data_IF_050098276357
#
_entry.id   IF_050098276357
#
_cell.length_a   1.000
_cell.length_b   1.000
_cell.length_c   1.000
_cell.angle_alpha   90.00
_cell.angle_beta   90.00
_cell.angle_gamma   90.00
#
_symmetry.space_group_name_H-M   'P 1'
#
loop_
_entity.id
_entity.type
_entity.pdbx_description
1 polymer ?
#
# COMPACT_ATOMS: atom_id res chain seq x y z
N UNK A 1 -3.85 14.64 -24.71
CA UNK A 1 -2.69 14.37 -25.93
C UNK A 1 -1.77 14.21 -25.12
N UNK A 2 -1.05 13.00 -25.58
CA UNK A 2 0.22 12.05 -24.55
C UNK A 2 -0.29 10.57 -24.11
N UNK A 3 -0.66 9.53 -24.94
CA UNK A 3 -0.67 8.36 -24.52
C UNK A 3 -0.90 7.87 -25.87
N UNK A 4 0.21 7.45 -26.57
CA UNK A 4 0.27 6.57 -27.97
C UNK A 4 1.15 6.52 -28.73
N UNK A 5 2.97 6.37 -27.74
CA UNK A 5 3.73 6.13 -28.75
C UNK A 5 5.18 4.74 -27.18
N UNK A 6 4.30 3.70 -27.36
CA UNK A 6 4.81 2.37 -27.35
C UNK A 6 4.34 1.20 -27.97
N UNK A 7 4.55 1.35 -29.15
CA UNK A 7 4.53 0.36 -29.72
C UNK A 7 4.68 0.70 -31.26
N UNK A 8 6.41 0.24 -31.35
CA UNK A 8 7.09 0.05 -32.22
C UNK A 8 8.58 -0.09 -31.97
N UNK A 9 9.19 -0.58 -32.12
CA UNK A 9 10.63 -0.81 -31.94
C UNK A 9 11.02 -2.15 -32.86
N UNK A 10 11.68 -2.04 -33.65
CA UNK A 10 12.40 -2.91 -34.86
C UNK A 10 12.89 -3.78 -34.35
N UNK A 11 13.02 -5.17 -35.24
CA UNK A 11 14.33 -6.24 -35.27
C UNK A 11 13.90 -6.31 -37.05
N UNK A 12 14.92 -5.89 -37.59
CA UNK A 12 15.23 -5.92 -39.19
C UNK A 12 16.73 -6.58 -39.09
N UNK A 13 16.73 -7.60 -39.61
CA UNK A 13 18.19 -8.62 -39.89
C UNK A 13 17.74 -9.00 -41.13
N UNK A 14 18.68 -8.80 -42.25
CA UNK A 14 18.93 -9.14 -43.59
C UNK A 14 19.61 -10.64 -43.59
N UNK A 15 18.90 -11.79 -44.58
CA UNK A 15 19.24 -12.60 -45.01
C UNK A 15 20.46 -12.57 -45.58
N UNK A 16 21.57 -13.46 -45.45
CA UNK A 16 22.54 -14.52 -46.50
C UNK A 16 22.58 -15.20 -46.28
N UNK A 17 22.14 -15.94 -47.45
CA UNK A 17 22.47 -17.35 -48.32
C UNK A 17 23.68 -18.20 -47.97
N UNK A 18 24.17 -19.74 -47.54
CA UNK A 18 24.68 -20.33 -47.84
C UNK A 18 24.03 -21.96 -47.44
N UNK A 19 23.81 -21.97 -49.04
CA UNK A 19 23.00 -23.39 -48.58
C UNK A 19 23.65 -24.85 -48.88
N UNK A 20 24.13 -25.52 -47.88
CA UNK A 20 23.86 -27.34 -48.11
C UNK A 20 23.66 -27.49 -46.64
N UNK A 21 23.02 -28.86 -46.92
CA UNK A 21 22.55 -29.10 -45.20
C UNK A 21 21.38 -28.16 -44.25
N UNK A 22 21.21 -27.51 -44.81
CA UNK A 22 20.07 -26.47 -43.90
C UNK A 22 18.63 -26.07 -43.84
N UNK A 23 18.31 -26.89 -44.92
CA UNK A 23 16.40 -26.91 -44.43
C UNK A 23 15.68 -27.71 -43.69
N UNK A 24 16.52 -28.55 -42.58
CA UNK A 24 15.86 -29.39 -41.28
C UNK A 24 15.88 -28.20 -40.09
N UNK A 25 17.57 -27.62 -40.04
CA UNK A 25 17.72 -27.00 -39.27
C UNK A 25 17.35 -25.51 -38.99
N UNK A 26 16.95 -24.57 -40.80
CA UNK A 26 16.15 -23.31 -40.37
C UNK A 26 14.44 -23.51 -40.08
N UNK A 27 14.06 -24.55 -39.87
CA UNK A 27 12.34 -24.32 -39.52
C UNK A 27 12.93 -24.77 -38.17
N UNK A 28 13.82 -25.69 -37.66
CA UNK A 28 14.19 -25.88 -35.94
C UNK A 28 14.37 -23.98 -35.39
N UNK A 29 15.63 -23.32 -36.26
CA UNK A 29 16.05 -22.22 -35.27
C UNK A 29 14.95 -21.37 -35.54
N UNK A 30 13.82 -21.29 -36.55
CA UNK A 30 12.90 -20.50 -36.60
C UNK A 30 11.90 -20.46 -35.44
N UNK A 31 11.58 -21.78 -34.84
CA UNK A 31 10.59 -22.62 -33.97
C UNK A 31 10.97 -21.84 -32.97
N UNK A 32 12.71 -22.16 -32.60
CA UNK A 32 12.94 -21.86 -31.02
C UNK A 32 13.22 -20.40 -30.84
N UNK A 33 13.55 -19.57 -31.59
CA UNK A 33 13.33 -18.01 -31.67
C UNK A 33 11.85 -17.68 -31.47
N UNK A 34 10.61 -18.72 -32.03
CA UNK A 34 9.18 -17.89 -31.90
C UNK A 34 9.14 -18.44 -30.17
N UNK A 35 9.39 -19.57 -29.64
CA UNK A 35 9.31 -19.95 -28.26
C UNK A 35 9.81 -19.12 -27.57
N UNK A 36 11.13 -18.72 -27.94
CA UNK A 36 12.18 -17.96 -26.74
C UNK A 36 11.49 -16.35 -27.05
N UNK A 37 10.82 -15.92 -28.20
CA UNK A 37 10.46 -14.61 -27.80
C UNK A 37 8.85 -14.98 -26.79
N UNK A 38 8.55 -15.65 -27.10
CA UNK A 38 7.10 -15.83 -26.18
C UNK A 38 7.24 -15.86 -24.90
N UNK A 39 8.68 -16.56 -24.57
CA UNK A 39 9.35 -17.07 -22.97
C UNK A 39 9.63 -15.62 -22.39
N UNK A 40 10.54 -14.15 -23.70
CA UNK A 40 10.72 -13.39 -22.76
C UNK A 40 9.72 -12.25 -22.31
N UNK A 41 7.92 -12.27 -23.43
CA UNK A 41 7.04 -12.03 -22.98
C UNK A 41 6.56 -12.21 -21.76
N UNK A 42 6.17 -13.47 -21.54
CA UNK A 42 5.74 -14.11 -20.30
C UNK A 42 6.36 -13.49 -19.30
N UNK A 43 7.76 -14.01 -19.27
CA UNK A 43 8.54 -13.40 -18.37
C UNK A 43 8.39 -11.88 -17.90
N UNK A 44 8.25 -10.94 -19.13
CA UNK A 44 7.86 -9.31 -19.00
C UNK A 44 6.63 -8.93 -18.35
N UNK A 45 5.48 -9.89 -18.61
CA UNK A 45 4.66 -10.10 -17.72
C UNK A 45 4.55 -9.74 -16.50
N UNK A 46 4.78 -11.28 -16.07
CA UNK A 46 5.25 -11.32 -14.50
C UNK A 46 6.11 -9.82 -13.87
N UNK A 47 7.20 -9.75 -14.32
CA UNK A 47 7.78 -8.46 -13.92
C UNK A 47 6.92 -7.25 -13.87
N UNK A 48 5.92 -6.89 -14.70
CA UNK A 48 5.20 -5.93 -15.13
C UNK A 48 3.76 -5.87 -13.57
N UNK A 49 3.70 -7.53 -13.29
CA UNK A 49 2.90 -7.45 -12.18
C UNK A 49 3.13 -7.20 -11.12
N UNK A 50 4.82 -7.68 -10.67
CA UNK A 50 5.42 -7.20 -9.90
C UNK A 50 5.58 -5.69 -10.06
N UNK A 51 6.19 -5.02 -10.50
CA UNK A 51 6.32 -3.50 -10.39
C UNK A 51 5.01 -3.22 -10.15
N UNK A 52 4.07 -3.34 -10.62
CA UNK A 52 2.81 -2.80 -10.32
C UNK A 52 2.41 -2.95 -8.85
N UNK A 53 2.46 -4.08 -8.37
CA UNK A 53 1.84 -4.63 -6.82
C UNK A 53 3.07 -3.68 -6.10
N UNK A 54 4.33 -4.00 -6.04
CA UNK A 54 4.93 -3.17 -5.27
C UNK A 54 5.15 -1.36 -5.45
N UNK A 55 4.67 -1.31 -6.55
CA UNK A 55 4.48 0.44 -6.89
C UNK A 55 3.01 0.83 -5.78
N UNK A 56 2.08 -0.09 -5.78
CA UNK A 56 0.88 0.29 -5.05
C UNK A 56 1.13 0.06 -3.69
N UNK A 57 2.03 -0.80 -3.28
CA UNK A 57 2.19 -1.34 -1.71
C UNK A 57 3.00 0.03 -1.09
N UNK A 58 4.39 0.43 -2.11
CA UNK A 58 4.65 1.54 -1.66
C UNK A 58 3.97 2.86 -1.48
N UNK A 59 3.15 3.56 -2.97
CA UNK A 59 2.26 4.21 -2.81
C UNK A 59 1.41 4.61 -1.68
N UNK A 60 0.53 3.23 -1.09
CA UNK A 60 0.15 3.38 0.23
C UNK A 60 0.75 3.62 1.47
N UNK A 61 2.09 2.61 1.75
CA UNK A 61 2.98 2.95 2.98
C UNK A 61 3.17 4.42 3.27
N UNK A 62 3.48 4.83 2.13
CA UNK A 62 3.81 6.44 1.96
C UNK A 62 2.82 7.45 2.26
N UNK A 63 1.45 7.19 1.99
CA UNK A 63 0.72 7.57 2.30
C UNK A 63 0.26 7.55 3.65
N UNK A 64 -0.01 6.26 4.05
CA UNK A 64 -0.15 6.48 6.04
C UNK A 64 1.64 6.77 6.61
N UNK A 65 2.55 7.05 6.24
CA UNK A 65 3.85 7.61 7.01
C UNK A 65 3.68 8.65 6.84
N UNK A 66 3.07 9.87 5.98
CA UNK A 66 2.79 10.98 5.44
C UNK A 66 1.49 11.45 6.66
N UNK A 67 0.87 10.52 7.34
CA UNK A 67 0.28 11.09 8.29
C UNK A 67 0.59 11.09 10.13
N UNK A 68 1.74 10.35 9.87
CA UNK A 68 2.70 10.89 11.39
C UNK A 68 3.04 12.06 11.59
N UNK A 69 3.30 12.90 10.76
CA UNK A 69 3.64 14.32 10.56
C UNK A 69 2.25 14.84 11.35
N UNK A 70 1.40 14.23 11.88
CA UNK A 70 0.12 14.83 12.20
C UNK A 70 0.45 14.74 14.05
N UNK A 71 1.08 13.29 14.12
CA UNK A 71 1.54 13.21 15.50
C UNK A 71 2.34 14.92 16.48
N UNK A 72 2.93 15.61 15.54
CA UNK A 72 4.05 16.57 16.05
C UNK A 72 3.20 17.44 17.06
N UNK A 73 2.29 18.29 16.08
CA UNK A 73 1.29 19.64 16.53
C UNK A 73 0.69 18.63 18.04
N UNK A 74 0.15 17.54 18.17
CA UNK A 74 -0.56 17.13 19.17
C UNK A 74 0.65 17.16 20.52
N UNK A 75 2.00 16.64 20.10
CA UNK A 75 3.04 16.59 21.15
C UNK A 75 3.22 17.70 21.61
N UNK A 76 3.52 18.54 21.04
CA UNK A 76 3.91 20.33 21.57
C UNK A 76 3.04 21.29 22.01
N UNK A 77 1.48 20.35 21.86
CA UNK A 77 0.73 21.23 22.55
C UNK A 77 0.58 20.51 24.32
N UNK A 78 0.89 19.33 24.28
CA UNK A 78 1.31 18.71 25.66
C UNK A 78 2.29 19.53 26.37
N UNK A 79 3.49 19.48 25.51
CA UNK A 79 4.60 19.86 26.20
C UNK A 79 4.32 21.78 26.57
N UNK A 80 3.45 22.31 25.82
CA UNK A 80 3.62 23.70 25.96
C UNK A 80 2.68 24.09 27.49
N UNK A 81 1.30 23.03 27.38
CA UNK A 81 0.63 23.32 28.71
C UNK A 81 1.41 22.85 29.68
N UNK A 82 2.45 21.85 29.47
CA UNK A 82 3.21 21.34 30.69
C UNK A 82 3.95 22.51 31.03
N UNK A 83 5.14 23.12 30.20
CA UNK A 83 5.46 24.25 30.38
C UNK A 83 4.74 25.79 30.71
N UNK A 84 3.66 25.36 30.48
CA UNK A 84 2.72 27.24 31.21
C UNK A 84 2.33 26.49 33.03
N UNK A 85 2.40 25.33 33.08
CA UNK A 85 1.70 24.90 33.84
C UNK A 85 3.15 24.68 35.42
N UNK A 86 4.03 24.16 34.78
CA UNK A 86 5.23 24.14 36.06
C UNK A 86 5.39 25.42 36.65
N UNK A 87 5.91 26.17 36.21
CA UNK A 87 6.32 27.60 36.72
C UNK A 87 4.89 27.89 37.90
N UNK A 88 3.49 27.87 37.52
CA UNK A 88 2.24 27.97 38.70
C UNK A 88 2.56 26.97 39.89
N UNK A 89 3.07 25.95 39.59
CA UNK A 89 3.32 24.73 40.90
C UNK A 89 4.31 25.64 42.13
N UNK A 90 5.46 26.17 41.82
CA UNK A 90 6.16 27.09 42.31
C UNK A 90 6.16 28.15 43.30
N UNK A 91 4.30 29.01 42.45
CA UNK A 91 4.48 29.85 43.19
C UNK A 91 3.33 29.88 44.73
N UNK A 92 2.65 28.70 44.91
CA UNK A 92 2.46 28.60 46.31
C UNK A 92 2.13 26.92 46.39
N UNK A 93 1.89 26.65 47.82
CA UNK A 93 1.61 25.55 47.82
C UNK A 93 -0.37 25.72 47.27
N UNK A 94 -1.25 26.57 47.68
CA UNK A 94 -2.21 26.63 46.74
C UNK A 94 -2.19 26.04 45.27
N UNK A 95 -1.31 27.10 44.26
CA UNK A 95 -1.64 26.99 43.32
C UNK A 95 -0.88 25.56 42.53
N UNK A 96 -0.04 25.02 43.63
CA UNK A 96 0.47 23.71 43.03
C UNK A 96 -0.69 22.38 43.44
N UNK A 97 -1.64 22.72 44.83
CA UNK A 97 -2.79 21.86 45.10
C UNK A 97 -3.98 21.91 43.65
N UNK A 98 -3.93 23.21 42.86
CA UNK A 98 -5.09 23.04 41.52
C UNK A 98 -4.68 22.44 40.83
N UNK A 99 -3.36 22.66 40.80
CA UNK A 99 -2.59 21.90 39.02
C UNK A 99 -2.88 20.50 39.78
N UNK A 100 -2.26 19.21 40.79
CA UNK A 100 -1.93 18.15 40.98
C UNK A 100 -3.57 17.85 41.23
N UNK A 101 -4.35 18.64 41.62
CA UNK A 101 -5.85 17.84 41.18
C UNK A 101 -6.28 17.56 40.19
N UNK A 102 -6.11 18.71 39.05
CA UNK A 102 -6.73 18.24 37.81
C UNK A 102 -5.22 17.79 36.55
N UNK A 103 -3.59 17.66 36.99
CA UNK A 103 -3.03 16.87 36.58
C UNK A 103 -2.96 15.90 35.64
N UNK A 104 -3.96 15.18 36.11
CA UNK A 104 -4.22 13.27 35.20
C UNK A 104 -5.07 13.31 34.16
N UNK A 105 -5.94 14.82 33.93
CA UNK A 105 -6.51 14.96 32.63
C UNK A 105 -6.12 15.08 31.58
N UNK A 106 -4.60 15.83 32.12
CA UNK A 106 -4.14 15.99 30.99
C UNK A 106 -2.98 14.95 30.02
N UNK A 107 -3.34 14.02 29.33
CA UNK A 107 -2.64 13.24 28.67
C UNK A 107 -0.76 13.94 28.75
N UNK A 108 -0.34 12.51 28.84
CA UNK A 108 0.90 12.59 28.73
C UNK A 108 1.16 12.38 27.32
N UNK A 109 3.01 13.21 26.81
CA UNK A 109 3.35 13.25 25.50
C UNK A 109 3.80 11.59 25.50
N UNK A 110 4.00 10.39 26.33
CA UNK A 110 4.46 8.94 25.81
C UNK A 110 3.28 8.46 25.29
N UNK A 111 2.16 8.53 26.45
CA UNK A 111 0.35 8.28 26.10
C UNK A 111 -0.20 8.47 24.37
N UNK A 112 0.21 10.02 24.50
CA UNK A 112 -0.06 10.53 22.78
C UNK A 112 0.71 9.82 22.17
N UNK A 113 1.90 9.84 22.30
CA UNK A 113 2.53 8.73 21.21
C UNK A 113 2.44 7.30 20.87
N UNK A 114 2.07 6.51 21.76
CA UNK A 114 1.52 5.20 21.88
C UNK A 114 0.10 4.69 21.45
N UNK A 115 -0.68 6.35 21.87
CA UNK A 115 -1.93 6.32 21.19
C UNK A 115 -1.65 6.32 19.60
N UNK A 116 -2.21 7.32 19.13
CA UNK A 116 -1.29 7.52 17.92
C UNK A 116 -0.55 6.64 16.70
N UNK A 117 0.30 6.12 17.34
CA UNK A 117 0.68 4.96 16.90
C UNK A 117 0.50 3.50 17.15
N UNK A 118 0.27 3.33 17.96
CA UNK A 118 -0.44 1.85 18.33
C UNK A 118 -2.02 1.75 17.57
N UNK A 119 -2.88 2.56 17.75
CA UNK A 119 -4.15 2.31 17.64
C UNK A 119 -4.44 2.84 16.31
N UNK A 120 -3.31 4.03 15.90
CA UNK A 120 -3.96 4.60 14.04
C UNK A 120 -2.96 4.25 13.23
N UNK A 121 -1.62 4.31 13.62
CA UNK A 121 -0.85 4.45 12.17
C UNK A 121 -0.65 2.63 12.08
N UNK A 122 0.12 2.13 13.64
CA UNK A 122 0.38 0.64 13.04
C UNK A 122 -0.94 -0.37 12.46
N UNK A 123 -1.94 0.09 12.54
CA UNK A 123 -3.11 -1.22 12.15
C UNK A 123 -3.32 -0.57 10.73
N UNK A 124 -2.60 0.64 10.43
CA UNK A 124 -2.41 0.87 8.97
C UNK A 124 -1.92 0.30 7.92
N UNK A 125 -0.22 0.56 8.56
CA UNK A 125 0.74 -0.51 8.21
C UNK A 125 0.23 -1.81 7.76
N UNK A 126 -0.30 -2.29 8.87
CA UNK A 126 -0.44 -3.65 8.26
C UNK A 126 -1.62 -4.09 7.24
N UNK A 127 -2.13 -3.47 6.96
CA UNK A 127 -3.53 -3.55 5.74
C UNK A 127 -2.88 -3.64 4.37
N UNK A 128 -0.87 -3.24 3.92
CA UNK A 128 -0.45 -3.01 2.85
C UNK A 128 -0.35 -4.49 2.70
N UNK A 129 -0.27 -5.27 2.95
CA UNK A 129 -0.54 -6.50 2.58
C UNK A 129 -1.71 -7.56 1.99
N UNK A 130 -2.52 -7.36 2.68
CA UNK A 130 -4.26 -7.70 2.59
C UNK A 130 -4.38 -6.94 1.59
N UNK A 131 -3.97 -5.61 0.90
CA UNK A 131 -4.31 -4.70 -0.10
C UNK A 131 -4.01 -5.63 -1.37
N UNK A 132 -2.48 -6.17 -1.15
CA UNK A 132 -1.76 -7.25 -2.26
C UNK A 132 -2.12 -8.12 -2.46
N UNK A 133 -2.37 -9.12 -1.74
CA UNK A 133 -2.31 -10.77 -1.59
C UNK A 133 -3.46 -11.63 -2.72
N UNK A 134 -4.06 -10.27 -3.01
CA UNK A 134 -4.94 -11.41 -4.51
C UNK A 134 -4.07 -11.36 -5.40
N UNK A 135 -3.56 -10.40 -6.07
CA UNK A 135 -2.63 -9.40 -6.75
C UNK A 135 -1.73 -10.28 -7.06
N UNK A 136 -0.84 -10.81 -5.66
CA UNK A 136 0.45 -11.98 -5.84
C UNK A 136 -0.19 -13.20 -5.99
N UNK A 137 -1.71 -13.79 -5.54
CA UNK A 137 -2.33 -14.68 -5.56
C UNK A 137 -2.20 -14.97 -7.69
N UNK A 138 -2.50 -14.42 -8.37
CA UNK A 138 -3.09 -14.31 -9.39
C UNK A 138 -1.46 -13.62 -10.21
N UNK A 139 -0.74 -12.85 -9.74
CA UNK A 139 0.85 -13.47 -10.09
C UNK A 139 1.38 -14.51 -10.37
N UNK A 140 1.59 -15.27 -8.96
CA UNK A 140 2.18 -16.54 -9.06
C UNK A 140 1.38 -17.71 -10.13
N UNK A 141 -0.31 -17.34 -9.90
CA UNK A 141 -0.88 -18.36 -10.75
C UNK A 141 -0.28 -18.42 -12.45
N UNK A 142 -0.52 -17.05 -12.51
CA UNK A 142 0.28 -16.84 -14.02
C UNK A 142 1.51 -16.89 -14.24
N UNK A 143 2.54 -17.29 -13.26
CA UNK A 143 3.82 -17.90 -13.38
C UNK A 143 3.94 -19.46 -13.73
N UNK A 144 2.98 -19.90 -12.87
CA UNK A 144 2.77 -21.63 -12.70
C UNK A 144 2.97 -21.92 -14.13
N UNK A 145 1.43 -20.79 -14.62
CA UNK A 145 0.76 -21.28 -15.85
C UNK A 145 1.73 -21.42 -17.36
N UNK A 146 2.62 -20.51 -16.87
CA UNK A 146 3.93 -19.95 -17.92
C UNK A 146 5.39 -21.14 -17.37
N UNK A 147 5.70 -21.22 -16.69
CA UNK A 147 6.65 -22.07 -16.11
C UNK A 147 6.47 -23.70 -16.11
N UNK A 148 4.96 -24.13 -15.76
CA UNK A 148 4.57 -25.50 -16.11
C UNK A 148 3.80 -25.61 -17.15
N UNK A 149 2.33 -25.04 -17.67
CA UNK A 149 1.96 -25.49 -18.62
C UNK A 149 2.30 -25.19 -20.12
N UNK A 150 2.25 -24.05 -20.59
CA UNK A 150 3.53 -23.56 -21.77
C UNK A 150 4.61 -24.67 -21.74
N UNK A 151 5.50 -24.59 -20.87
CA UNK A 151 6.55 -25.52 -21.13
C UNK A 151 6.44 -26.54 -21.60
N UNK A 152 5.31 -27.45 -20.86
CA UNK A 152 4.93 -28.96 -20.62
C UNK A 152 4.26 -29.09 -22.47
N UNK A 153 3.24 -28.06 -23.08
CA UNK A 153 2.89 -28.12 -24.39
C UNK A 153 3.90 -27.95 -25.13
N UNK A 154 5.02 -27.35 -25.00
CA UNK A 154 6.19 -27.22 -25.84
C UNK A 154 6.85 -28.72 -25.75
N UNK A 155 7.35 -28.71 -24.95
CA UNK A 155 7.71 -30.52 -24.87
C UNK A 155 7.07 -31.84 -25.64
N UNK A 156 5.85 -31.29 -24.82
CA UNK A 156 4.67 -32.57 -25.67
C UNK A 156 4.86 -32.11 -27.28
N UNK A 157 4.30 -30.78 -28.03
CA UNK A 157 4.82 -30.78 -28.83
C UNK A 157 6.43 -30.95 -29.80
N UNK A 158 6.97 -31.15 -29.01
CA UNK A 158 8.27 -31.76 -29.76
C UNK A 158 8.70 -33.15 -29.86
N UNK A 159 7.96 -33.89 -28.89
CA UNK A 159 7.97 -35.09 -28.54
C UNK A 159 6.92 -36.13 -29.71
N UNK A 160 5.80 -35.01 -29.90
CA UNK A 160 4.88 -35.99 -31.18
C UNK A 160 5.51 -35.63 -32.08
N UNK A 161 6.18 -34.48 -32.72
CA UNK A 161 6.13 -34.10 -34.10
C UNK A 161 7.70 -33.80 -34.74
N UNK A 162 8.51 -33.33 -34.23
CA UNK A 162 9.43 -33.51 -34.12
C UNK A 162 10.31 -33.20 -35.43
N UNK A 163 11.31 -33.30 -36.10
CA UNK A 163 12.41 -33.40 -37.61
C UNK A 163 11.20 -33.79 -38.63
N UNK A 164 10.03 -34.88 -37.85
CA UNK A 164 9.67 -35.78 -39.36
C UNK A 164 8.27 -34.94 -39.61
N UNK A 165 7.83 -33.97 -39.15
CA UNK A 165 6.54 -33.09 -39.28
C UNK A 165 6.79 -31.60 -39.20
N UNK A 166 7.66 -31.20 -39.56
CA UNK A 166 7.57 -29.41 -39.24
C UNK A 166 6.67 -28.76 -39.43
N UNK A 167 5.70 -28.74 -40.17
CA UNK A 167 4.43 -28.20 -40.11
C UNK A 167 3.29 -28.59 -39.13
N UNK A 168 3.09 -29.80 -38.70
CA UNK A 168 2.45 -29.81 -38.06
C UNK A 168 3.16 -29.89 -36.49
N UNK A 169 4.85 -29.77 -36.23
CA UNK A 169 5.32 -28.92 -34.62
C UNK A 169 4.91 -27.84 -34.83
N UNK A 170 5.40 -27.22 -35.79
CA UNK A 170 4.68 -25.66 -35.60
C UNK A 170 3.28 -25.07 -35.34
N UNK A 171 2.57 -25.83 -35.78
CA UNK A 171 1.11 -25.64 -35.19
C UNK A 171 1.11 -25.79 -34.05
N UNK A 172 1.58 -26.99 -33.74
CA UNK A 172 1.33 -27.22 -32.03
C UNK A 172 1.89 -26.34 -31.31
N UNK A 173 3.48 -25.72 -31.89
CA UNK A 173 3.21 -24.00 -31.02
C UNK A 173 2.70 -23.06 -30.83
N UNK A 174 2.12 -23.54 -32.19
CA UNK A 174 1.10 -21.85 -31.88
C UNK A 174 -0.14 -22.43 -31.59
N UNK A 175 -0.73 -23.42 -31.22
CA UNK A 175 -2.13 -23.71 -30.01
C UNK A 175 -1.49 -23.50 -28.62
N UNK A 176 -0.27 -23.85 -28.26
CA UNK A 176 0.22 -23.97 -26.91
C UNK A 176 0.01 -22.28 -26.95
N UNK A 177 0.86 -21.72 -27.26
CA UNK A 177 1.13 -20.03 -27.64
C UNK A 177 -0.59 -19.35 -27.64
N UNK A 178 -1.17 -20.09 -28.41
CA UNK A 178 -2.62 -19.46 -28.39
C UNK A 178 -3.63 -19.51 -27.05
N UNK A 179 -3.65 -20.75 -26.44
CA UNK A 179 -3.86 -21.16 -25.28
C UNK A 179 -3.44 -20.17 -23.90
N UNK A 180 -1.80 -20.18 -23.98
CA UNK A 180 -1.33 -19.44 -22.76
C UNK A 180 -1.72 -17.91 -23.15
N UNK A 181 -1.73 -17.21 -23.65
CA UNK A 181 -2.49 -16.03 -24.55
C UNK A 181 -3.71 -15.73 -23.93
N UNK A 182 -4.58 -16.79 -24.29
CA UNK A 182 -5.67 -16.80 -24.00
C UNK A 182 -5.68 -16.73 -22.36
N UNK A 183 -4.95 -17.60 -21.46
CA UNK A 183 -5.11 -17.19 -20.07
C UNK A 183 -4.80 -16.10 -19.39
N UNK A 184 -3.57 -15.27 -20.47
CA UNK A 184 -3.14 -14.06 -19.80
C UNK A 184 -3.78 -13.32 -20.15
N UNK A 185 -4.66 -12.92 -21.11
CA UNK A 185 -5.70 -12.16 -21.15
C UNK A 185 -6.26 -12.16 -20.54
N UNK A 186 -7.14 -13.42 -20.01
CA UNK A 186 -8.28 -13.73 -18.78
C UNK A 186 -7.44 -12.92 -17.45
N UNK A 187 -6.04 -13.61 -16.84
CA UNK A 187 -5.33 -13.26 -15.71
C UNK A 187 -5.22 -11.76 -15.91
N UNK A 188 -4.92 -10.85 -16.72
CA UNK A 188 -4.67 -9.50 -16.83
C UNK A 188 -6.35 -9.03 -16.54
N UNK A 189 -6.78 -9.04 -16.99
CA UNK A 189 -8.29 -8.73 -16.34
C UNK A 189 -8.59 -8.53 -14.77
N UNK A 190 -8.49 -10.03 -14.51
CA UNK A 190 -8.29 -10.41 -12.85
C UNK A 190 -7.46 -9.32 -12.05
N UNK A 191 -6.22 -9.36 -12.74
CA UNK A 191 -5.06 -8.53 -11.78
C UNK A 191 -5.99 -7.03 -12.10
N UNK A 192 -6.31 -6.46 -13.22
CA UNK A 192 -6.45 -5.21 -13.25
C UNK A 192 -7.75 -4.63 -12.22
N UNK A 193 -8.54 -5.78 -12.15
CA UNK A 193 -10.01 -5.60 -11.39
C UNK A 193 -9.47 -5.97 -9.46
N UNK A 194 -8.15 -6.55 -9.49
CA UNK A 194 -7.90 -6.39 -7.90
C UNK A 194 -7.37 -5.65 -7.64
N UNK A 195 -6.09 -5.13 -8.83
CA UNK A 195 -5.86 -3.70 -8.26
C UNK A 195 -6.64 -2.62 -8.20
N UNK A 196 -7.75 -2.13 -8.99
CA UNK A 196 -8.77 -1.31 -9.17
C UNK A 196 -9.27 -1.24 -7.73
N UNK A 197 -10.02 -2.87 -7.23
CA UNK A 197 -10.79 -3.11 -6.20
C UNK A 197 -9.40 -2.09 -4.95
N UNK A 198 -8.30 -2.67 -4.75
CA UNK A 198 -7.27 -2.62 -3.31
C UNK A 198 -6.85 -0.84 -3.94
N UNK A 199 -7.00 -0.33 -4.72
CA UNK A 199 -6.71 1.02 -4.91
C UNK A 199 -8.02 2.11 -4.13
N UNK A 200 -9.63 1.31 -4.53
CA UNK A 200 -10.62 1.64 -3.63
C UNK A 200 -10.35 1.23 -1.82
N UNK A 201 -10.08 0.40 -1.62
CA UNK A 201 -10.01 -0.19 -0.21
C UNK A 201 -9.05 1.03 0.57
N UNK A 202 -8.06 1.19 -0.31
CA UNK A 202 -6.80 1.68 0.43
C UNK A 202 -7.26 2.94 0.54
N UNK A 203 -7.99 3.90 -0.28
CA UNK A 203 -8.47 5.37 -0.31
C UNK A 203 -9.94 5.31 0.81
N UNK A 204 -10.88 4.27 1.15
CA UNK A 204 -11.30 4.18 2.37
C UNK A 204 -10.13 3.85 3.64
N UNK A 205 -9.39 2.81 4.16
CA UNK A 205 -8.47 2.78 4.79
C UNK A 205 -7.73 4.09 5.24
N UNK A 206 -7.32 4.69 4.36
CA UNK A 206 -6.69 6.07 4.26
C UNK A 206 -7.48 7.07 5.69
N UNK A 207 -8.72 7.01 4.66
CA UNK A 207 -10.05 8.01 5.15
C UNK A 207 -10.09 7.55 6.91
N UNK A 208 -10.63 6.27 7.20
CA UNK A 208 -10.25 5.97 8.39
C UNK A 208 -9.45 6.07 9.57
N UNK A 209 -8.02 6.24 9.02
CA UNK A 209 -6.84 6.53 9.53
C UNK A 209 -7.16 7.61 9.75
N UNK A 210 -7.20 8.87 8.87
CA UNK A 210 -7.38 9.99 9.41
C UNK A 210 -8.30 10.16 10.14
N UNK A 211 -9.45 9.81 10.21
CA UNK A 211 -10.71 9.53 11.31
C UNK A 211 -10.08 9.38 12.74
N UNK A 212 -9.15 8.35 12.72
CA UNK A 212 -8.74 8.06 13.98
C UNK A 212 -7.87 9.07 14.41
N UNK A 213 -6.88 9.72 13.91
CA UNK A 213 -6.01 10.60 14.44
C UNK A 213 -6.68 11.83 14.92
N UNK A 214 -7.52 12.15 14.13
CA UNK A 214 -8.30 13.19 14.09
C UNK A 214 -9.11 13.35 15.63
N UNK A 215 -9.51 11.69 15.63
CA UNK A 215 -10.73 11.45 17.45
C UNK A 215 -9.47 11.81 18.60
N UNK A 216 -8.33 10.95 18.10
CA UNK A 216 -7.49 11.08 19.15
C UNK A 216 -6.73 12.65 19.73
N UNK A 217 -6.78 13.81 18.25
CA UNK A 217 -6.46 14.84 18.30
C UNK A 217 -7.57 15.43 19.68
N UNK A 218 -8.45 15.63 18.89
CA UNK A 218 -9.82 16.55 19.23
C UNK A 218 -9.60 16.15 20.75
N UNK A 219 -9.80 14.73 21.27
CA UNK A 219 -10.39 14.01 22.66
C UNK A 219 -9.09 14.60 23.37
N UNK A 220 -8.03 14.67 23.20
CA UNK A 220 -6.59 15.08 23.83
C UNK A 220 -6.54 16.64 23.89
N UNK A 221 -7.23 17.52 22.78
CA UNK A 221 -7.46 18.90 23.50
C UNK A 221 -8.03 19.23 24.20
N UNK A 222 -10.06 18.70 23.86
CA UNK A 222 -10.49 18.87 24.50
C UNK A 222 -10.47 18.45 25.82
N UNK A 223 -9.49 17.67 26.45
CA UNK A 223 -8.87 17.23 27.64
C UNK A 223 -8.05 18.25 28.35
N UNK A 224 -7.12 19.04 27.72
CA UNK A 224 -6.22 20.18 28.06
C UNK A 224 -7.14 21.00 28.03
N UNK A 225 -7.98 21.40 27.59
CA UNK A 225 -8.77 22.58 27.72
C UNK A 225 -9.50 22.70 28.45
N UNK A 226 -10.20 21.70 29.13
CA UNK A 226 -11.31 21.31 30.07
C UNK A 226 -9.99 21.44 31.51
N UNK A 227 -8.98 20.89 31.99
CA UNK A 227 -8.06 20.55 32.56
C UNK A 227 -7.41 22.22 32.89
N UNK A 228 -7.19 22.46 31.85
CA UNK A 228 -6.45 24.04 32.12
C UNK A 228 -7.68 24.72 32.46
N UNK A 229 -8.85 25.20 31.96
CA UNK A 229 -10.14 25.58 32.41
C UNK A 229 -10.78 25.54 33.89
N UNK A 230 -10.41 24.44 34.58
CA UNK A 230 -11.02 23.70 35.70
C UNK A 230 -9.47 24.21 36.74
N UNK A 231 -8.30 24.40 35.98
CA UNK A 231 -6.76 24.59 37.18
C UNK A 231 -7.19 26.63 37.12
N UNK A 232 -7.76 26.83 35.85
CA UNK A 232 -7.42 28.53 36.13
C UNK A 232 -8.49 28.94 37.27
N UNK A 233 -9.90 28.34 37.07
CA UNK A 233 -11.15 28.32 38.25
C UNK A 233 -10.55 27.98 39.27
N UNK A 234 -9.74 26.90 39.69
CA UNK A 234 -9.29 26.76 41.29
C UNK A 234 -8.67 27.80 41.58
N UNK A 235 -7.49 28.15 40.80
CA UNK A 235 -6.25 29.21 41.23
C UNK A 235 -7.43 30.84 41.36
N UNK A 236 -8.29 30.90 40.62
CA UNK A 236 -9.42 31.97 40.63
C UNK A 236 -10.01 31.51 42.24
N UNK A 237 -10.33 30.95 42.82
CA UNK A 237 -11.44 30.41 43.52
C UNK A 237 -12.83 30.56 43.20
N UNK A 238 -12.81 30.25 42.06
CA UNK A 238 -14.20 30.23 40.97
C UNK A 238 -14.58 28.63 41.35
N UNK A 239 -13.85 28.14 41.89
CA UNK A 239 -14.28 25.94 42.62
C UNK A 239 -15.00 26.54 43.15
N UNK A 240 -15.44 27.12 44.46
CA UNK A 240 -16.30 27.26 45.32
C UNK A 240 -16.84 28.51 45.52
N UNK A 241 -17.67 28.63 44.20
CA UNK A 241 -18.94 29.72 44.64
C UNK A 241 -19.74 29.47 45.72
N UNK A 242 -19.20 29.22 47.08
CA UNK A 242 -19.78 29.75 48.02
C UNK A 242 -21.33 30.66 48.27
N UNK A 243 -20.65 32.21 47.24
CA UNK A 243 -21.32 33.20 47.33
C UNK A 243 -22.27 33.04 46.13
N UNK A 244 -22.48 32.15 45.25
CA UNK A 244 -23.11 32.42 43.99
C UNK A 244 -25.14 31.57 44.37
N UNK A 245 -25.13 30.98 45.48
CA UNK A 245 -26.34 31.07 46.59
C UNK A 245 -26.76 31.80 46.60
N UNK A 246 -26.54 33.25 46.96
CA UNK A 246 -27.66 34.43 47.57
C UNK A 246 -27.87 35.31 46.75
N UNK A 247 -27.78 35.13 45.19
CA UNK A 247 -27.76 35.98 43.97
C UNK A 247 -28.95 35.82 43.26
N UNK A 248 -29.53 34.70 43.13
CA UNK A 248 -30.93 33.90 42.87
C UNK A 248 -32.10 34.06 43.77
N UNK A 249 -31.74 35.12 45.57
CA UNK A 249 -32.80 35.05 46.23
C UNK A 249 -33.16 36.53 46.52
N UNK A 250 -33.40 36.82 45.63
CA UNK A 250 -34.00 38.89 45.79
C UNK A 250 -35.11 38.62 44.87
#
# INVERSE_FOLDING_TARGET
MIYLKILTFLFLFTITKTQQNVFDNHHLIRNDNFIEAFRRQYAGNIWYYDWQIKHFERAYLDRVNNLEYQKNPLINEIIRVEEMLYPLTLLSSFTKNCIEKFRSSIPSTAWAKFTMEDNCINPAKSQASYLTQSMVSTNRTLADHYGKFFENEVISCNMKYNTSFPMNYTRCLGSAVTATNSFTFTSHQTFSSQLTSAKNKADIYIKTYQECIFSVLNSTLANISKATTNIDRCIRNRDDCMQCKDLFLQ
#
